data_IF_929042386509
#
_entry.id   IF_929042386509
#
_cell.length_a   1.000
_cell.length_b   1.000
_cell.length_c   1.000
_cell.angle_alpha   90.00
_cell.angle_beta   90.00
_cell.angle_gamma   90.00
#
_symmetry.space_group_name_H-M   'P 1'
#
loop_
_entity.id
_entity.type
_entity.pdbx_description
1 polymer ?
2 polymer ?
3 polymer ?
4 non-polymer ?
5 non-polymer ?
6 non-polymer ?
7 water ?
#
# COMPACT_ATOMS: atom_id res chain seq x y z
N UNK A 1 6.48 -18.95 7.43
CA UNK A 1 5.03 -19.14 7.27
C UNK A 1 4.66 -20.59 7.46
N UNK A 2 3.36 -20.85 7.71
CA UNK A 2 2.91 -22.20 8.04
C UNK A 2 3.00 -23.16 6.87
N UNK A 3 3.16 -22.66 5.65
CA UNK A 3 3.30 -23.51 4.46
C UNK A 3 4.74 -23.65 4.01
N UNK A 4 5.68 -22.98 4.68
CA UNK A 4 7.04 -22.95 4.18
C UNK A 4 7.72 -24.30 4.13
N UNK A 5 7.33 -25.23 5.00
CA UNK A 5 7.96 -26.54 5.02
C UNK A 5 7.30 -27.53 4.08
N UNK A 6 6.23 -27.16 3.39
CA UNK A 6 5.52 -28.07 2.51
C UNK A 6 5.99 -27.92 1.07
N UNK A 7 6.12 -29.05 0.38
CA UNK A 7 6.48 -29.06 -1.03
C UNK A 7 5.48 -28.28 -1.87
N UNK A 8 5.98 -27.58 -2.87
CA UNK A 8 5.11 -26.87 -3.82
C UNK A 8 4.04 -27.80 -4.39
N UNK A 9 4.44 -28.99 -4.85
CA UNK A 9 3.47 -29.86 -5.50
C UNK A 9 2.41 -30.32 -4.51
N UNK A 10 2.80 -30.50 -3.24
CA UNK A 10 1.84 -30.92 -2.22
C UNK A 10 0.85 -29.80 -1.93
N UNK A 11 1.32 -28.55 -1.94
CA UNK A 11 0.43 -27.41 -1.78
C UNK A 11 -0.60 -27.34 -2.90
N UNK A 12 -0.16 -27.54 -4.15
CA UNK A 12 -1.09 -27.51 -5.27
C UNK A 12 -2.09 -28.66 -5.16
N UNK A 13 -1.61 -29.85 -4.81
CA UNK A 13 -2.50 -31.00 -4.67
C UNK A 13 -3.54 -30.73 -3.59
N UNK A 14 -3.11 -30.15 -2.47
CA UNK A 14 -4.05 -29.88 -1.39
C UNK A 14 -5.00 -28.76 -1.74
N UNK A 15 -4.55 -27.78 -2.54
CA UNK A 15 -5.49 -26.76 -3.02
C UNK A 15 -6.62 -27.40 -3.81
N UNK A 16 -6.29 -28.40 -4.63
CA UNK A 16 -7.31 -29.08 -5.42
C UNK A 16 -8.25 -29.88 -4.53
N UNK A 17 -7.72 -30.53 -3.49
CA UNK A 17 -8.58 -31.23 -2.54
C UNK A 17 -9.46 -30.26 -1.78
N UNK A 18 -8.91 -29.13 -1.36
CA UNK A 18 -9.71 -28.14 -0.66
C UNK A 18 -10.85 -27.65 -1.54
N UNK A 19 -10.58 -27.47 -2.84
CA UNK A 19 -11.64 -27.07 -3.76
C UNK A 19 -12.74 -28.13 -3.80
N UNK A 20 -12.38 -29.40 -3.87
CA UNK A 20 -13.39 -30.45 -3.89
C UNK A 20 -14.21 -30.47 -2.62
N UNK A 21 -13.59 -30.11 -1.50
CA UNK A 21 -14.28 -30.06 -0.21
C UNK A 21 -14.93 -28.70 0.04
N UNK A 22 -14.83 -27.78 -0.92
CA UNK A 22 -15.40 -26.42 -0.80
C UNK A 22 -14.87 -25.70 0.42
N UNK A 23 -13.59 -25.93 0.71
CA UNK A 23 -12.87 -25.29 1.80
C UNK A 23 -11.98 -24.23 1.18
N UNK A 24 -12.60 -23.09 0.83
CA UNK A 24 -11.91 -22.10 0.01
C UNK A 24 -10.88 -21.30 0.80
N UNK A 25 -11.08 -21.08 2.10
CA UNK A 25 -10.02 -20.45 2.89
C UNK A 25 -8.76 -21.31 2.88
N UNK A 26 -8.92 -22.62 3.09
CA UNK A 26 -7.78 -23.53 3.02
C UNK A 26 -7.16 -23.49 1.63
N UNK A 27 -8.00 -23.54 0.60
CA UNK A 27 -7.51 -23.51 -0.78
C UNK A 27 -6.66 -22.29 -1.03
N UNK A 28 -7.11 -21.14 -0.56
CA UNK A 28 -6.36 -19.90 -0.77
C UNK A 28 -5.04 -19.94 -0.03
N UNK A 29 -5.03 -20.47 1.19
CA UNK A 29 -3.80 -20.55 1.96
C UNK A 29 -2.79 -21.46 1.31
N UNK A 30 -3.24 -22.57 0.74
CA UNK A 30 -2.34 -23.47 0.05
C UNK A 30 -1.78 -22.80 -1.20
N UNK A 31 -2.65 -22.11 -1.96
CA UNK A 31 -2.17 -21.45 -3.16
C UNK A 31 -1.22 -20.31 -2.83
N UNK A 32 -1.48 -19.56 -1.75
CA UNK A 32 -0.56 -18.54 -1.30
C UNK A 32 0.81 -19.14 -1.01
N UNK A 33 0.84 -20.26 -0.29
CA UNK A 33 2.10 -20.93 -0.04
C UNK A 33 2.80 -21.34 -1.31
N UNK A 34 2.03 -21.83 -2.30
CA UNK A 34 2.63 -22.22 -3.57
C UNK A 34 3.25 -21.02 -4.27
N UNK A 35 2.55 -19.88 -4.28
CA UNK A 35 3.10 -18.66 -4.89
C UNK A 35 4.41 -18.29 -4.22
N UNK A 36 4.48 -18.43 -2.91
CA UNK A 36 5.64 -18.01 -2.15
C UNK A 36 6.87 -18.89 -2.39
N UNK A 37 6.72 -19.99 -3.10
CA UNK A 37 7.89 -20.76 -3.52
C UNK A 37 8.70 -20.05 -4.60
N UNK A 38 8.13 -19.02 -5.21
CA UNK A 38 8.86 -18.17 -6.10
C UNK A 38 8.92 -18.62 -7.55
N UNK A 39 8.23 -19.69 -7.92
CA UNK A 39 8.16 -20.12 -9.31
C UNK A 39 6.90 -19.54 -9.95
N UNK A 40 6.95 -19.31 -11.26
CA UNK A 40 5.79 -18.80 -11.95
C UNK A 40 4.68 -19.85 -11.97
N UNK A 41 3.44 -19.39 -11.81
CA UNK A 41 2.26 -20.26 -11.86
C UNK A 41 1.93 -20.62 -13.30
N UNK A 42 1.51 -21.87 -13.49
CA UNK A 42 0.96 -22.30 -14.75
C UNK A 42 -0.44 -21.73 -14.93
N UNK A 43 -0.99 -21.93 -16.13
CA UNK A 43 -2.36 -21.48 -16.39
C UNK A 43 -3.34 -22.13 -15.42
N UNK A 44 -3.22 -23.44 -15.21
CA UNK A 44 -4.10 -24.12 -14.26
C UNK A 44 -3.93 -23.56 -12.86
N UNK A 45 -2.69 -23.31 -12.45
CA UNK A 45 -2.44 -22.82 -11.10
C UNK A 45 -2.97 -21.40 -10.90
N UNK A 46 -2.85 -20.54 -11.92
CA UNK A 46 -3.44 -19.21 -11.83
C UNK A 46 -4.93 -19.30 -11.58
N UNK A 47 -5.60 -20.24 -12.26
CA UNK A 47 -7.03 -20.39 -12.06
C UNK A 47 -7.35 -20.88 -10.66
N UNK A 48 -6.53 -21.78 -10.11
CA UNK A 48 -6.75 -22.21 -8.73
C UNK A 48 -6.62 -21.03 -7.76
N UNK A 49 -5.58 -20.24 -7.93
CA UNK A 49 -5.37 -19.08 -7.07
C UNK A 49 -6.59 -18.16 -7.13
N UNK A 50 -7.06 -17.88 -8.35
CA UNK A 50 -8.15 -16.95 -8.54
C UNK A 50 -9.45 -17.49 -7.95
N UNK A 51 -9.78 -18.76 -8.21
CA UNK A 51 -11.01 -19.32 -7.69
C UNK A 51 -11.01 -19.29 -6.17
N UNK A 52 -9.87 -19.63 -5.56
CA UNK A 52 -9.79 -19.68 -4.11
C UNK A 52 -10.15 -18.32 -3.52
N UNK A 53 -9.43 -17.27 -3.93
CA UNK A 53 -9.65 -15.98 -3.30
C UNK A 53 -10.99 -15.37 -3.73
N UNK A 54 -11.44 -15.66 -4.95
CA UNK A 54 -12.75 -15.17 -5.37
C UNK A 54 -13.84 -15.68 -4.44
N UNK A 55 -13.73 -16.93 -3.98
CA UNK A 55 -14.74 -17.48 -3.10
C UNK A 55 -14.61 -16.92 -1.69
N UNK A 56 -13.37 -16.74 -1.21
CA UNK A 56 -13.19 -16.14 0.12
C UNK A 56 -13.77 -14.73 0.12
N UNK A 57 -13.30 -13.86 -0.79
CA UNK A 57 -13.77 -12.48 -0.73
C UNK A 57 -15.24 -12.40 -1.12
N UNK A 58 -15.72 -13.34 -1.94
CA UNK A 58 -17.13 -13.33 -2.32
C UNK A 58 -18.04 -13.47 -1.12
N UNK A 59 -17.70 -14.36 -0.20
CA UNK A 59 -18.52 -14.52 0.99
C UNK A 59 -18.44 -13.30 1.88
N UNK A 60 -17.27 -12.70 1.97
CA UNK A 60 -17.11 -11.50 2.78
C UNK A 60 -17.90 -10.34 2.20
N UNK A 61 -17.84 -10.16 0.86
CA UNK A 61 -18.60 -9.09 0.20
C UNK A 61 -20.09 -9.28 0.41
N UNK A 62 -20.57 -10.51 0.27
CA UNK A 62 -22.01 -10.74 0.46
C UNK A 62 -22.43 -10.42 1.89
N UNK A 63 -21.61 -10.81 2.85
CA UNK A 63 -21.93 -10.51 4.25
C UNK A 63 -21.88 -9.01 4.52
N UNK A 64 -20.85 -8.34 3.98
CA UNK A 64 -20.76 -6.89 4.12
C UNK A 64 -21.99 -6.20 3.57
N UNK A 65 -22.49 -6.64 2.41
CA UNK A 65 -23.68 -6.02 1.82
C UNK A 65 -24.90 -6.22 2.70
N UNK A 66 -25.06 -7.41 3.29
CA UNK A 66 -26.16 -7.65 4.21
C UNK A 66 -26.07 -6.69 5.40
N UNK A 67 -24.89 -6.62 6.00
CA UNK A 67 -24.76 -5.80 7.22
C UNK A 67 -24.88 -4.33 6.90
N UNK A 68 -24.36 -3.90 5.75
CA UNK A 68 -24.45 -2.49 5.39
C UNK A 68 -25.91 -2.11 5.16
N UNK A 69 -26.69 -3.01 4.57
CA UNK A 69 -28.11 -2.72 4.36
C UNK A 69 -28.84 -2.59 5.69
N UNK A 70 -28.57 -3.51 6.61
CA UNK A 70 -29.17 -3.42 7.95
C UNK A 70 -28.77 -2.11 8.61
N UNK A 71 -27.50 -1.74 8.50
CA UNK A 71 -27.00 -0.51 9.10
C UNK A 71 -27.67 0.71 8.50
N UNK A 72 -27.85 0.73 7.18
CA UNK A 72 -28.48 1.87 6.52
C UNK A 72 -29.92 2.02 6.96
N UNK A 73 -30.64 0.91 7.13
CA UNK A 73 -32.01 1.02 7.60
C UNK A 73 -32.05 1.57 9.02
N UNK A 74 -31.06 1.25 9.83
CA UNK A 74 -30.97 1.81 11.17
C UNK A 74 -30.34 3.20 11.11
N UNK A 83 -27.87 1.36 19.45
CA UNK A 83 -26.59 0.85 19.92
C UNK A 83 -25.57 0.69 18.81
N UNK A 84 -24.29 0.53 19.18
CA UNK A 84 -23.22 0.50 18.18
C UNK A 84 -23.01 -0.86 17.53
N UNK A 85 -23.82 -1.87 17.83
CA UNK A 85 -23.46 -3.24 17.48
C UNK A 85 -23.45 -3.48 15.97
N UNK A 86 -24.43 -2.96 15.24
CA UNK A 86 -24.47 -3.20 13.79
C UNK A 86 -23.24 -2.61 13.13
N UNK A 87 -22.91 -1.36 13.47
CA UNK A 87 -21.72 -0.74 12.89
C UNK A 87 -20.46 -1.51 13.27
N UNK A 88 -20.35 -1.91 14.53
CA UNK A 88 -19.16 -2.63 14.98
C UNK A 88 -18.96 -3.89 14.17
N UNK A 89 -20.04 -4.65 13.96
CA UNK A 89 -19.90 -5.92 13.28
C UNK A 89 -19.68 -5.72 11.78
N UNK A 90 -20.36 -4.73 11.17
CA UNK A 90 -20.06 -4.39 9.79
C UNK A 90 -18.59 -3.99 9.65
N UNK A 91 -18.07 -3.22 10.60
CA UNK A 91 -16.67 -2.82 10.54
C UNK A 91 -15.74 -4.02 10.67
N UNK A 92 -16.12 -4.98 11.52
CA UNK A 92 -15.32 -6.19 11.68
C UNK A 92 -15.22 -6.93 10.35
N UNK A 93 -16.36 -7.14 9.69
CA UNK A 93 -16.35 -7.87 8.43
C UNK A 93 -15.58 -7.06 7.39
N UNK A 94 -15.80 -5.74 7.37
CA UNK A 94 -15.11 -4.87 6.42
C UNK A 94 -13.60 -5.00 6.58
N UNK A 95 -13.10 -4.97 7.81
CA UNK A 95 -11.67 -5.06 8.05
C UNK A 95 -11.12 -6.40 7.57
N UNK A 96 -11.85 -7.49 7.78
CA UNK A 96 -11.40 -8.80 7.30
C UNK A 96 -11.38 -8.86 5.79
N UNK A 97 -12.39 -8.26 5.15
CA UNK A 97 -12.43 -8.18 3.70
C UNK A 97 -11.23 -7.41 3.17
N UNK A 98 -10.95 -6.25 3.78
CA UNK A 98 -9.81 -5.44 3.35
C UNK A 98 -8.52 -6.22 3.56
N UNK A 99 -8.44 -7.02 4.62
CA UNK A 99 -7.26 -7.82 4.86
C UNK A 99 -7.02 -8.84 3.76
N UNK A 100 -8.09 -9.49 3.28
CA UNK A 100 -7.92 -10.44 2.20
C UNK A 100 -7.51 -9.73 0.92
N UNK A 101 -8.17 -8.60 0.60
CA UNK A 101 -7.76 -7.87 -0.60
C UNK A 101 -6.30 -7.46 -0.53
N UNK A 102 -5.85 -6.97 0.64
CA UNK A 102 -4.45 -6.60 0.81
C UNK A 102 -3.53 -7.81 0.62
N UNK A 103 -3.95 -8.97 1.10
CA UNK A 103 -3.15 -10.18 0.90
C UNK A 103 -2.99 -10.47 -0.59
N UNK A 104 -4.10 -10.43 -1.34
CA UNK A 104 -4.04 -10.74 -2.77
C UNK A 104 -3.18 -9.70 -3.50
N UNK A 105 -3.41 -8.42 -3.22
CA UNK A 105 -2.64 -7.37 -3.88
C UNK A 105 -1.17 -7.49 -3.54
N UNK A 106 -0.86 -7.91 -2.31
CA UNK A 106 0.51 -8.16 -1.93
C UNK A 106 1.16 -9.30 -2.70
N UNK A 107 0.43 -10.39 -2.89
CA UNK A 107 0.94 -11.49 -3.69
C UNK A 107 1.19 -11.04 -5.12
N UNK A 108 0.25 -10.29 -5.68
CA UNK A 108 0.42 -9.80 -7.05
C UNK A 108 1.65 -8.91 -7.15
N UNK A 109 1.81 -7.97 -6.24
CA UNK A 109 2.89 -7.00 -6.34
C UNK A 109 4.24 -7.63 -6.03
N UNK A 110 4.28 -8.51 -5.03
CA UNK A 110 5.55 -9.04 -4.55
C UNK A 110 6.01 -10.25 -5.35
N UNK A 111 5.09 -11.01 -5.94
CA UNK A 111 5.48 -12.28 -6.55
C UNK A 111 5.09 -12.45 -8.02
N UNK A 112 3.91 -11.98 -8.42
CA UNK A 112 3.30 -12.46 -9.66
C UNK A 112 3.35 -11.46 -10.81
N UNK A 113 3.19 -10.17 -10.57
CA UNK A 113 3.21 -9.18 -11.65
C UNK A 113 4.65 -8.94 -12.03
N UNK A 114 4.97 -9.16 -13.30
CA UNK A 114 6.33 -9.00 -13.79
C UNK A 114 6.27 -8.29 -15.13
N UNK A 115 7.40 -7.68 -15.48
CA UNK A 115 7.55 -7.08 -16.80
C UNK A 115 7.69 -8.15 -17.87
N UNK A 116 8.40 -9.22 -17.56
CA UNK A 116 8.86 -10.21 -18.55
C UNK A 116 7.98 -11.45 -18.55
N UNK A 117 6.68 -11.28 -18.69
CA UNK A 117 5.77 -12.39 -18.80
C UNK A 117 5.25 -12.60 -20.21
N UNK A 118 4.62 -13.75 -20.38
CA UNK A 118 3.74 -13.93 -21.52
C UNK A 118 2.49 -13.09 -21.34
N UNK A 119 1.91 -12.68 -22.47
CA UNK A 119 0.78 -11.76 -22.40
C UNK A 119 -0.36 -12.31 -21.56
N UNK A 120 -0.59 -13.62 -21.67
CA UNK A 120 -1.70 -14.25 -20.98
C UNK A 120 -1.60 -14.03 -19.48
N UNK A 121 -0.42 -14.29 -18.92
CA UNK A 121 -0.24 -14.15 -17.48
C UNK A 121 -0.22 -12.68 -17.07
N UNK A 122 0.45 -11.82 -17.85
CA UNK A 122 0.49 -10.41 -17.48
C UNK A 122 -0.91 -9.82 -17.41
N UNK A 123 -1.74 -10.11 -18.40
CA UNK A 123 -3.11 -9.59 -18.42
C UNK A 123 -3.92 -10.19 -17.28
N UNK A 124 -3.77 -11.50 -17.05
CA UNK A 124 -4.50 -12.16 -15.97
C UNK A 124 -4.26 -11.46 -14.63
N UNK A 125 -2.99 -11.20 -14.32
CA UNK A 125 -2.68 -10.66 -13.02
C UNK A 125 -3.03 -9.18 -12.89
N UNK A 126 -2.85 -8.41 -13.96
CA UNK A 126 -3.24 -7.00 -13.88
C UNK A 126 -4.75 -6.85 -13.78
N UNK A 127 -5.50 -7.70 -14.47
CA UNK A 127 -6.95 -7.74 -14.28
C UNK A 127 -7.28 -8.04 -12.82
N UNK A 128 -6.62 -9.04 -12.24
CA UNK A 128 -6.86 -9.39 -10.86
C UNK A 128 -6.58 -8.23 -9.95
N UNK A 129 -5.49 -7.50 -10.22
CA UNK A 129 -5.18 -6.31 -9.43
C UNK A 129 -6.31 -5.30 -9.51
N UNK A 130 -6.84 -5.07 -10.71
CA UNK A 130 -7.96 -4.18 -10.85
C UNK A 130 -9.17 -4.65 -10.06
N UNK A 131 -9.45 -5.96 -10.13
CA UNK A 131 -10.60 -6.52 -9.42
C UNK A 131 -10.48 -6.29 -7.90
N UNK A 132 -9.31 -6.57 -7.33
CA UNK A 132 -9.21 -6.49 -5.88
C UNK A 132 -9.17 -5.04 -5.40
N UNK A 133 -8.61 -4.11 -6.18
CA UNK A 133 -8.81 -2.70 -5.86
C UNK A 133 -10.28 -2.32 -6.00
N UNK A 134 -10.98 -2.86 -7.00
CA UNK A 134 -12.41 -2.60 -7.11
C UNK A 134 -13.15 -3.07 -5.86
N UNK A 135 -12.78 -4.24 -5.31
CA UNK A 135 -13.47 -4.69 -4.10
C UNK A 135 -13.17 -3.77 -2.92
N UNK A 136 -11.94 -3.28 -2.82
CA UNK A 136 -11.64 -2.27 -1.80
C UNK A 136 -12.48 -1.00 -2.03
N UNK A 137 -12.67 -0.61 -3.28
CA UNK A 137 -13.45 0.59 -3.59
C UNK A 137 -14.90 0.44 -3.19
N UNK A 138 -15.44 -0.78 -3.25
CA UNK A 138 -16.83 -1.00 -2.87
C UNK A 138 -17.10 -0.58 -1.43
N UNK A 139 -16.11 -0.69 -0.56
CA UNK A 139 -16.31 -0.39 0.86
C UNK A 139 -15.62 0.89 1.30
N UNK A 140 -14.95 1.59 0.39
CA UNK A 140 -14.24 2.83 0.71
C UNK A 140 -15.16 4.03 0.60
N UNK A 141 -14.76 5.11 1.27
CA UNK A 141 -15.47 6.37 1.23
C UNK A 141 -14.50 7.50 0.94
N UNK A 142 -15.05 8.65 0.52
CA UNK A 142 -14.29 9.89 0.48
C UNK A 142 -13.13 9.87 -0.50
N UNK A 143 -12.10 10.67 -0.17
CA UNK A 143 -10.92 10.74 -1.04
C UNK A 143 -10.13 9.44 -1.06
N UNK A 144 -10.11 8.72 0.06
CA UNK A 144 -9.52 7.38 0.06
C UNK A 144 -10.11 6.54 -1.07
N UNK A 145 -11.42 6.63 -1.24
CA UNK A 145 -12.06 5.95 -2.36
C UNK A 145 -11.49 6.42 -3.69
N UNK A 146 -11.21 7.72 -3.81
CA UNK A 146 -10.74 8.26 -5.08
C UNK A 146 -9.41 7.63 -5.50
N UNK A 147 -8.48 7.49 -4.56
CA UNK A 147 -7.18 6.91 -4.90
C UNK A 147 -7.30 5.42 -5.18
N UNK A 148 -8.18 4.71 -4.46
CA UNK A 148 -8.39 3.29 -4.72
C UNK A 148 -9.00 3.10 -6.09
N UNK A 149 -9.96 3.95 -6.43
CA UNK A 149 -10.59 3.87 -7.75
C UNK A 149 -9.57 4.10 -8.84
N UNK A 150 -8.66 5.06 -8.65
CA UNK A 150 -7.67 5.27 -9.69
C UNK A 150 -6.67 4.12 -9.79
N UNK A 151 -6.36 3.45 -8.66
CA UNK A 151 -5.49 2.28 -8.70
C UNK A 151 -6.14 1.14 -9.49
N UNK A 152 -7.44 0.91 -9.29
CA UNK A 152 -8.14 -0.08 -10.09
C UNK A 152 -8.12 0.28 -11.57
N UNK A 153 -8.43 1.53 -11.88
CA UNK A 153 -8.46 1.96 -13.27
C UNK A 153 -7.11 1.75 -13.93
N UNK A 154 -6.03 2.13 -13.23
CA UNK A 154 -4.69 2.03 -13.82
C UNK A 154 -4.32 0.59 -14.12
N UNK A 155 -4.67 -0.32 -13.22
CA UNK A 155 -4.38 -1.74 -13.44
C UNK A 155 -5.19 -2.30 -14.59
N UNK A 156 -6.50 -2.02 -14.61
CA UNK A 156 -7.31 -2.44 -15.74
C UNK A 156 -6.81 -1.87 -17.05
N UNK A 157 -6.43 -0.59 -17.04
CA UNK A 157 -6.03 0.04 -18.29
C UNK A 157 -4.75 -0.56 -18.84
N UNK A 158 -3.78 -0.85 -17.96
CA UNK A 158 -2.56 -1.51 -18.44
C UNK A 158 -2.89 -2.88 -19.00
N UNK A 159 -3.78 -3.63 -18.34
CA UNK A 159 -4.18 -4.94 -18.85
C UNK A 159 -4.86 -4.81 -20.20
N UNK A 160 -5.72 -3.79 -20.36
CA UNK A 160 -6.40 -3.57 -21.62
C UNK A 160 -5.40 -3.30 -22.74
N UNK A 161 -4.39 -2.47 -22.47
CA UNK A 161 -3.45 -2.10 -23.51
C UNK A 161 -2.67 -3.32 -23.98
N UNK A 162 -2.25 -4.17 -23.04
CA UNK A 162 -1.55 -5.39 -23.42
C UNK A 162 -2.47 -6.31 -24.20
N UNK A 163 -3.73 -6.44 -23.73
CA UNK A 163 -4.63 -7.42 -24.33
C UNK A 163 -4.96 -7.06 -25.77
N UNK A 164 -5.06 -5.75 -26.08
CA UNK A 164 -5.39 -5.33 -27.43
C UNK A 164 -4.21 -5.49 -28.38
N UNK A 165 -2.99 -5.40 -27.86
CA UNK A 165 -1.79 -5.54 -28.68
C UNK A 165 -1.37 -6.98 -28.89
N UNK A 166 -1.58 -7.84 -27.89
CA UNK A 166 -0.96 -9.16 -27.91
C UNK A 166 -1.96 -10.32 -27.97
N UNK A 167 -3.26 -10.08 -27.86
CA UNK A 167 -4.23 -11.16 -27.83
C UNK A 167 -5.30 -10.92 -28.88
N UNK A 168 -5.89 -11.99 -29.43
CA UNK A 168 -7.00 -11.80 -30.37
C UNK A 168 -8.26 -11.36 -29.65
N UNK A 169 -9.19 -10.72 -30.36
CA UNK A 169 -10.38 -10.14 -29.69
C UNK A 169 -11.30 -11.19 -29.10
N UNK A 170 -11.15 -12.46 -29.44
CA UNK A 170 -11.93 -13.54 -28.87
C UNK A 170 -11.25 -14.19 -27.65
N UNK A 171 -10.04 -13.80 -27.32
CA UNK A 171 -9.33 -14.48 -26.24
C UNK A 171 -10.15 -14.39 -24.95
N UNK A 172 -10.44 -15.51 -24.28
CA UNK A 172 -11.33 -15.42 -23.10
C UNK A 172 -10.81 -14.56 -21.96
N UNK A 173 -9.51 -14.51 -21.73
CA UNK A 173 -8.97 -13.63 -20.70
C UNK A 173 -9.20 -12.18 -21.08
N UNK A 174 -8.92 -11.82 -22.33
CA UNK A 174 -9.20 -10.48 -22.81
C UNK A 174 -10.69 -10.13 -22.65
N UNK A 175 -11.56 -11.08 -22.98
CA UNK A 175 -13.01 -10.82 -22.87
C UNK A 175 -13.41 -10.62 -21.41
N UNK A 176 -12.89 -11.45 -20.50
CA UNK A 176 -13.24 -11.31 -19.09
C UNK A 176 -12.73 -10.02 -18.50
N UNK A 177 -11.54 -9.60 -18.93
CA UNK A 177 -11.03 -8.29 -18.53
C UNK A 177 -11.97 -7.18 -18.96
N UNK A 178 -12.40 -7.20 -20.22
CA UNK A 178 -13.29 -6.15 -20.70
C UNK A 178 -14.60 -6.15 -19.93
N UNK A 179 -15.11 -7.34 -19.63
CA UNK A 179 -16.33 -7.45 -18.85
C UNK A 179 -16.18 -6.77 -17.49
N UNK A 180 -15.08 -7.07 -16.78
CA UNK A 180 -14.92 -6.51 -15.43
C UNK A 180 -14.56 -5.03 -15.48
N UNK A 181 -13.77 -4.60 -16.47
CA UNK A 181 -13.48 -3.17 -16.58
C UNK A 181 -14.76 -2.39 -16.88
N UNK A 182 -15.62 -2.95 -17.72
CA UNK A 182 -16.89 -2.27 -18.00
C UNK A 182 -17.75 -2.22 -16.74
N UNK A 183 -17.75 -3.28 -15.93
CA UNK A 183 -18.45 -3.25 -14.65
C UNK A 183 -17.85 -2.17 -13.73
N UNK A 184 -16.53 -2.06 -13.72
CA UNK A 184 -15.88 -0.97 -12.99
C UNK A 184 -16.41 0.39 -13.45
N UNK A 185 -16.45 0.62 -14.76
CA UNK A 185 -16.95 1.91 -15.26
C UNK A 185 -18.38 2.17 -14.78
N UNK A 186 -19.23 1.14 -14.81
CA UNK A 186 -20.65 1.33 -14.53
C UNK A 186 -20.92 1.48 -13.05
N UNK A 187 -20.31 0.61 -12.23
CA UNK A 187 -20.64 0.49 -10.80
C UNK A 187 -19.76 1.33 -9.88
N UNK A 188 -18.52 1.61 -10.27
CA UNK A 188 -17.55 2.25 -9.39
C UNK A 188 -17.24 3.66 -9.84
N UNK A 189 -16.98 3.85 -11.13
CA UNK A 189 -16.44 5.09 -11.67
C UNK A 189 -17.52 6.04 -12.19
N UNK A 190 -18.79 5.71 -12.03
CA UNK A 190 -19.87 6.63 -12.44
C UNK A 190 -19.75 7.00 -13.92
N UNK A 191 -19.41 6.01 -14.74
CA UNK A 191 -19.19 6.22 -16.18
C UNK A 191 -19.98 5.19 -16.97
N UNK A 192 -21.31 5.20 -16.86
CA UNK A 192 -22.11 4.17 -17.57
C UNK A 192 -21.96 4.24 -19.08
N UNK A 193 -21.81 5.42 -19.67
CA UNK A 193 -21.63 5.51 -21.12
C UNK A 193 -20.37 4.77 -21.57
N UNK A 194 -19.26 4.95 -20.84
CA UNK A 194 -18.02 4.23 -21.14
C UNK A 194 -18.20 2.73 -20.94
N UNK A 195 -18.91 2.34 -19.87
CA UNK A 195 -19.20 0.92 -19.63
C UNK A 195 -19.92 0.29 -20.81
N UNK A 196 -20.97 0.96 -21.28
CA UNK A 196 -21.76 0.46 -22.38
C UNK A 196 -20.93 0.42 -23.67
N UNK A 197 -20.19 1.48 -23.95
CA UNK A 197 -19.36 1.50 -25.15
C UNK A 197 -18.34 0.36 -25.14
N UNK A 198 -17.70 0.14 -23.99
CA UNK A 198 -16.68 -0.91 -23.93
C UNK A 198 -17.31 -2.29 -24.10
N UNK A 199 -18.43 -2.54 -23.44
CA UNK A 199 -19.08 -3.84 -23.62
C UNK A 199 -19.50 -4.07 -25.06
N UNK A 200 -20.04 -3.03 -25.72
CA UNK A 200 -20.52 -3.15 -27.09
C UNK A 200 -19.39 -3.43 -28.06
N UNK A 201 -18.35 -2.60 -28.02
CA UNK A 201 -17.27 -2.81 -28.97
C UNK A 201 -16.56 -4.12 -28.72
N UNK A 202 -16.43 -4.52 -27.46
CA UNK A 202 -15.78 -5.79 -27.18
C UNK A 202 -16.60 -6.94 -27.75
N UNK A 203 -17.91 -6.91 -27.50
CA UNK A 203 -18.79 -7.96 -28.01
C UNK A 203 -18.72 -8.03 -29.54
N UNK A 204 -18.82 -6.88 -30.19
CA UNK A 204 -18.89 -6.85 -31.65
C UNK A 204 -17.58 -7.30 -32.29
N UNK A 205 -16.44 -6.93 -31.69
CA UNK A 205 -15.15 -7.32 -32.25
C UNK A 205 -14.89 -8.81 -32.04
N UNK A 206 -15.38 -9.38 -30.95
CA UNK A 206 -15.28 -10.83 -30.76
C UNK A 206 -16.20 -11.58 -31.74
N UNK A 207 -17.44 -11.11 -31.87
CA UNK A 207 -18.39 -11.70 -32.80
C UNK A 207 -17.77 -11.87 -34.17
N UNK A 208 -17.12 -10.81 -34.66
CA UNK A 208 -16.55 -10.79 -36.00
C UNK A 208 -15.44 -11.80 -36.20
N UNK A 209 -14.76 -12.23 -35.12
CA UNK A 209 -13.67 -13.18 -35.26
C UNK A 209 -14.02 -14.61 -34.81
N UNK A 210 -15.28 -14.87 -34.42
CA UNK A 210 -15.64 -16.23 -34.00
C UNK A 210 -15.39 -17.24 -35.10
N UNK A 211 -15.47 -16.82 -36.36
CA UNK A 211 -15.36 -17.77 -37.45
C UNK A 211 -13.97 -18.41 -37.51
N UNK A 212 -12.98 -17.83 -36.83
CA UNK A 212 -11.64 -18.39 -36.79
C UNK A 212 -11.46 -19.50 -35.76
N UNK A 213 -12.46 -19.77 -34.93
CA UNK A 213 -12.26 -20.62 -33.76
C UNK A 213 -12.79 -22.03 -33.95
N UNK A 214 -12.11 -22.97 -33.29
CA UNK A 214 -12.57 -24.34 -33.17
C UNK A 214 -13.85 -24.39 -32.34
N UNK A 215 -14.47 -25.58 -32.29
CA UNK A 215 -15.67 -25.73 -31.48
C UNK A 215 -15.39 -25.41 -30.02
N UNK A 216 -14.26 -25.89 -29.50
CA UNK A 216 -13.94 -25.70 -28.09
C UNK A 216 -13.67 -24.24 -27.76
N UNK A 217 -12.82 -23.58 -28.57
CA UNK A 217 -12.52 -22.19 -28.32
C UNK A 217 -13.75 -21.33 -28.51
N UNK A 218 -14.60 -21.70 -29.47
CA UNK A 218 -15.85 -20.99 -29.70
C UNK A 218 -16.72 -21.02 -28.45
N UNK A 219 -16.81 -22.19 -27.79
CA UNK A 219 -17.62 -22.24 -26.57
C UNK A 219 -17.01 -21.38 -25.47
N UNK A 220 -15.70 -21.41 -25.29
CA UNK A 220 -15.07 -20.60 -24.26
C UNK A 220 -15.34 -19.12 -24.50
N UNK A 221 -15.17 -18.68 -25.74
CA UNK A 221 -15.32 -17.28 -26.06
C UNK A 221 -16.77 -16.83 -25.98
N UNK A 222 -17.68 -17.61 -26.55
CA UNK A 222 -19.07 -17.18 -26.58
C UNK A 222 -19.70 -17.19 -25.20
N UNK A 223 -19.22 -18.03 -24.28
CA UNK A 223 -19.77 -17.97 -22.94
C UNK A 223 -19.50 -16.61 -22.30
N UNK A 224 -18.30 -16.06 -22.49
CA UNK A 224 -18.03 -14.73 -21.91
C UNK A 224 -18.72 -13.63 -22.71
N UNK A 225 -18.78 -13.76 -24.04
CA UNK A 225 -19.57 -12.82 -24.84
C UNK A 225 -21.01 -12.76 -24.36
N UNK A 226 -21.58 -13.89 -23.99
CA UNK A 226 -22.95 -13.90 -23.50
C UNK A 226 -23.09 -13.11 -22.20
N UNK A 227 -22.08 -13.20 -21.33
CA UNK A 227 -22.08 -12.37 -20.12
C UNK A 227 -22.02 -10.89 -20.47
N UNK A 228 -21.19 -10.52 -21.45
CA UNK A 228 -21.12 -9.12 -21.87
C UNK A 228 -22.48 -8.66 -22.34
N UNK A 229 -23.14 -9.49 -23.14
CA UNK A 229 -24.45 -9.12 -23.67
C UNK A 229 -25.48 -9.00 -22.56
N UNK A 230 -25.41 -9.90 -21.56
CA UNK A 230 -26.32 -9.80 -20.42
C UNK A 230 -26.21 -8.45 -19.75
N UNK A 231 -24.97 -7.97 -19.56
CA UNK A 231 -24.80 -6.68 -18.91
C UNK A 231 -25.25 -5.55 -19.81
N UNK A 232 -24.95 -5.63 -21.11
CA UNK A 232 -25.42 -4.60 -22.05
C UNK A 232 -26.93 -4.49 -22.05
N UNK A 233 -27.63 -5.64 -22.05
CA UNK A 233 -29.08 -5.59 -22.12
C UNK A 233 -29.70 -5.21 -20.77
N UNK A 234 -28.98 -5.44 -19.67
CA UNK A 234 -29.39 -4.89 -18.39
C UNK A 234 -29.30 -3.36 -18.39
N UNK A 235 -28.20 -2.85 -18.94
CA UNK A 235 -27.87 -1.43 -18.86
C UNK A 235 -28.60 -0.57 -19.88
N UNK A 236 -29.12 -1.17 -20.95
CA UNK A 236 -29.74 -0.43 -22.05
C UNK A 236 -31.10 -0.99 -22.41
N UNK B 2 -25.67 -5.09 -7.59
CA UNK B 2 -24.72 -4.60 -8.57
C UNK B 2 -24.76 -5.43 -9.87
N UNK B 3 -24.29 -4.83 -10.95
CA UNK B 3 -24.09 -5.56 -12.20
C UNK B 3 -23.17 -6.77 -11.95
N UNK B 4 -23.47 -7.94 -12.52
CA UNK B 4 -22.56 -9.08 -12.36
C UNK B 4 -21.20 -8.99 -13.08
N UNK B 6 -17.33 -11.17 -13.87
CA UNK B 6 -16.95 -12.50 -14.33
C UNK B 6 -17.10 -13.52 -13.20
N UNK B 7 -17.81 -14.62 -13.44
CA UNK B 7 -18.04 -15.58 -12.35
C UNK B 7 -16.91 -16.59 -12.17
N UNK B 8 -15.69 -16.13 -12.27
CA UNK B 8 -14.53 -16.99 -12.22
C UNK B 8 -13.36 -16.16 -12.66
N UNK C 1 -10.63 18.56 3.10
CA UNK C 1 -9.97 18.63 4.43
C UNK C 1 -10.61 19.70 5.29
N UNK C 2 -10.63 19.44 6.61
CA UNK C 2 -11.24 20.36 7.54
C UNK C 2 -10.59 21.74 7.48
N UNK C 3 -9.35 21.83 7.00
CA UNK C 3 -8.62 23.09 6.94
C UNK C 3 -8.71 23.73 5.55
N UNK C 4 -9.50 23.16 4.64
CA UNK C 4 -9.54 23.65 3.27
C UNK C 4 -9.99 25.09 3.13
N UNK C 5 -10.79 25.59 4.08
CA UNK C 5 -11.32 26.95 3.95
C UNK C 5 -10.43 28.00 4.61
N UNK C 6 -9.32 27.59 5.24
CA UNK C 6 -8.46 28.54 5.94
C UNK C 6 -7.26 28.91 5.06
N UNK C 7 -6.92 30.20 5.07
CA UNK C 7 -5.73 30.68 4.37
C UNK C 7 -4.48 29.95 4.81
N UNK C 8 -3.59 29.68 3.84
CA UNK C 8 -2.31 29.05 4.15
C UNK C 8 -1.56 29.79 5.25
N UNK C 9 -1.48 31.13 5.14
CA UNK C 9 -0.71 31.88 6.12
C UNK C 9 -1.34 31.81 7.50
N UNK C 10 -2.66 31.75 7.56
CA UNK C 10 -3.35 31.59 8.84
C UNK C 10 -3.08 30.23 9.45
N UNK C 11 -3.01 29.18 8.63
CA UNK C 11 -2.68 27.85 9.12
C UNK C 11 -1.28 27.81 9.72
N UNK C 12 -0.31 28.44 9.06
CA UNK C 12 1.07 28.48 9.58
C UNK C 12 1.11 29.25 10.90
N UNK C 13 0.41 30.38 10.96
CA UNK C 13 0.33 31.17 12.19
C UNK C 13 -0.26 30.34 13.34
N UNK C 14 -1.34 29.61 13.06
CA UNK C 14 -1.99 28.82 14.10
C UNK C 14 -1.15 27.60 14.47
N UNK C 15 -0.41 27.02 13.53
CA UNK C 15 0.53 25.96 13.90
C UNK C 15 1.54 26.45 14.93
N UNK C 16 2.02 27.68 14.77
CA UNK C 16 3.00 28.21 15.71
C UNK C 16 2.36 28.52 17.06
N UNK C 17 1.11 29.00 17.05
CA UNK C 17 0.39 29.19 18.31
C UNK C 17 0.18 27.86 19.01
N UNK C 18 -0.24 26.83 18.26
CA UNK C 18 -0.46 25.52 18.84
C UNK C 18 0.82 24.98 19.48
N UNK C 19 1.96 25.22 18.83
CA UNK C 19 3.22 24.78 19.42
C UNK C 19 3.46 25.48 20.75
N UNK C 20 3.23 26.79 20.79
CA UNK C 20 3.40 27.52 22.05
C UNK C 20 2.49 26.98 23.14
N UNK C 21 1.28 26.55 22.77
CA UNK C 21 0.32 26.01 23.72
C UNK C 21 0.51 24.52 23.98
N UNK C 22 1.51 23.89 23.35
CA UNK C 22 1.78 22.46 23.47
C UNK C 22 0.55 21.64 23.05
N UNK C 23 -0.11 22.10 22.00
CA UNK C 23 -1.27 21.44 21.42
C UNK C 23 -0.81 20.79 20.11
N UNK C 24 -0.10 19.67 20.23
CA UNK C 24 0.59 19.14 19.06
C UNK C 24 -0.35 18.49 18.06
N UNK C 25 -1.48 17.91 18.50
CA UNK C 25 -2.44 17.42 17.53
C UNK C 25 -2.98 18.55 16.69
N UNK C 26 -3.33 19.67 17.32
CA UNK C 26 -3.74 20.86 16.56
C UNK C 26 -2.64 21.31 15.62
N UNK C 27 -1.41 21.39 16.14
CA UNK C 27 -0.29 21.83 15.30
C UNK C 27 -0.17 20.97 14.05
N UNK C 28 -0.29 19.65 14.23
CA UNK C 28 -0.17 18.73 13.11
C UNK C 28 -1.30 18.93 12.11
N UNK C 29 -2.53 19.11 12.61
CA UNK C 29 -3.67 19.32 11.73
C UNK C 29 -3.52 20.63 10.94
N UNK C 30 -3.03 21.69 11.58
CA UNK C 30 -2.80 22.95 10.88
C UNK C 30 -1.73 22.78 9.81
N UNK C 31 -0.64 22.07 10.13
CA UNK C 31 0.41 21.86 9.16
C UNK C 31 -0.05 20.96 8.01
N UNK C 32 -0.83 19.93 8.31
CA UNK C 32 -1.45 19.13 7.25
C UNK C 32 -2.26 20.03 6.31
N UNK C 33 -3.10 20.90 6.87
CA UNK C 33 -3.86 21.81 6.03
C UNK C 33 -2.97 22.69 5.17
N UNK C 34 -1.85 23.16 5.74
CA UNK C 34 -0.93 24.01 4.96
C UNK C 34 -0.29 23.21 3.82
N UNK C 35 0.14 21.99 4.10
CA UNK C 35 0.70 21.15 3.04
C UNK C 35 -0.31 20.95 1.92
N UNK C 36 -1.57 20.71 2.28
CA UNK C 36 -2.59 20.39 1.28
C UNK C 36 -2.96 21.58 0.42
N UNK C 37 -2.45 22.77 0.72
CA UNK C 37 -2.63 23.89 -0.20
C UNK C 37 -1.86 23.68 -1.50
N UNK C 38 -0.86 22.80 -1.51
CA UNK C 38 -0.19 22.43 -2.73
C UNK C 38 1.09 23.18 -3.01
N UNK C 39 1.47 24.12 -2.16
CA UNK C 39 2.71 24.87 -2.36
C UNK C 39 3.87 24.21 -1.60
N UNK C 40 5.08 24.42 -2.10
CA UNK C 40 6.27 23.95 -1.40
C UNK C 40 6.33 24.54 0.00
N UNK C 41 7.05 23.85 0.88
CA UNK C 41 7.31 24.33 2.23
C UNK C 41 8.70 24.94 2.30
N UNK C 42 8.81 26.01 3.09
CA UNK C 42 10.12 26.54 3.44
C UNK C 42 10.78 25.61 4.45
N UNK C 43 12.06 25.88 4.74
CA UNK C 43 12.78 25.07 5.72
C UNK C 43 12.13 25.18 7.10
N UNK C 44 11.74 26.39 7.50
CA UNK C 44 11.05 26.56 8.77
C UNK C 44 9.75 25.78 8.79
N UNK C 45 9.01 25.80 7.68
CA UNK C 45 7.73 25.10 7.63
C UNK C 45 7.89 23.59 7.65
N UNK C 46 8.87 23.06 6.91
CA UNK C 46 9.15 21.63 6.97
C UNK C 46 9.44 21.20 8.39
N UNK C 47 10.22 22.01 9.12
CA UNK C 47 10.53 21.68 10.50
C UNK C 47 9.28 21.72 11.37
N UNK C 48 8.38 22.69 11.14
CA UNK C 48 7.12 22.70 11.88
C UNK C 48 6.34 21.42 11.64
N UNK C 49 6.28 20.98 10.39
CA UNK C 49 5.56 19.75 10.05
C UNK C 49 6.15 18.56 10.80
N UNK C 50 7.48 18.46 10.76
CA UNK C 50 8.17 17.34 11.37
C UNK C 50 7.99 17.35 12.89
N UNK C 51 8.14 18.52 13.51
CA UNK C 51 8.00 18.59 14.96
C UNK C 51 6.59 18.21 15.37
N UNK C 52 5.59 18.70 14.65
CA UNK C 52 4.20 18.46 15.05
C UNK C 52 3.91 16.96 15.04
N UNK C 53 4.19 16.30 13.92
CA UNK C 53 3.86 14.89 13.82
C UNK C 53 4.78 14.03 14.67
N UNK C 54 6.02 14.44 14.88
CA UNK C 54 6.89 13.66 15.75
C UNK C 54 6.33 13.64 17.18
N UNK C 55 5.80 14.78 17.63
CA UNK C 55 5.23 14.81 18.98
C UNK C 55 4.01 13.93 19.06
N UNK C 56 3.16 13.97 18.04
CA UNK C 56 1.96 13.13 18.03
C UNK C 56 2.34 11.65 18.00
N UNK C 57 3.12 11.23 17.00
CA UNK C 57 3.44 9.80 16.88
C UNK C 57 4.31 9.36 18.04
N UNK C 58 5.15 10.26 18.57
CA UNK C 58 5.98 9.90 19.70
C UNK C 58 5.17 9.54 20.92
N UNK C 59 4.09 10.27 21.16
CA UNK C 59 3.23 9.94 22.29
C UNK C 59 2.52 8.63 22.08
N UNK C 60 2.09 8.37 20.84
CA UNK C 60 1.44 7.10 20.54
C UNK C 60 2.40 5.93 20.66
N UNK C 61 3.63 6.09 20.15
CA UNK C 61 4.62 5.03 20.27
C UNK C 61 4.92 4.72 21.73
N UNK C 62 5.07 5.76 22.57
CA UNK C 62 5.36 5.53 23.97
C UNK C 62 4.21 4.81 24.65
N UNK C 63 2.98 5.19 24.33
CA UNK C 63 1.83 4.52 24.91
C UNK C 63 1.74 3.08 24.43
N UNK C 64 2.01 2.85 23.13
CA UNK C 64 2.00 1.50 22.59
C UNK C 64 3.03 0.61 23.31
N UNK C 65 4.22 1.16 23.56
CA UNK C 65 5.25 0.41 24.25
C UNK C 65 4.85 0.07 25.68
N UNK C 66 4.20 1.01 26.38
CA UNK C 66 3.70 0.71 27.73
C UNK C 66 2.73 -0.46 27.67
N UNK C 67 1.76 -0.37 26.78
CA UNK C 67 0.71 -1.38 26.69
C UNK C 67 1.27 -2.71 26.24
N UNK C 68 2.19 -2.70 25.27
CA UNK C 68 2.80 -3.95 24.82
C UNK C 68 3.58 -4.62 25.95
N UNK C 69 4.23 -3.81 26.80
CA UNK C 69 4.96 -4.36 27.93
C UNK C 69 4.02 -5.02 28.93
N UNK C 70 2.87 -4.39 29.21
CA UNK C 70 1.89 -4.99 30.10
C UNK C 70 1.35 -6.26 29.48
N UNK C 71 1.09 -6.24 28.17
CA UNK C 71 0.54 -7.40 27.47
C UNK C 71 1.51 -8.56 27.55
N UNK C 72 2.78 -8.31 27.28
CA UNK C 72 3.76 -9.40 27.29
C UNK C 72 3.89 -10.00 28.69
N UNK C 73 3.88 -9.17 29.72
CA UNK C 73 3.88 -9.70 31.08
C UNK C 73 2.69 -10.61 31.28
N UNK C 74 1.50 -10.18 30.85
CA UNK C 74 0.33 -11.02 30.97
C UNK C 74 0.48 -12.27 30.12
N UNK C 83 -7.67 -11.61 30.54
CA UNK C 83 -8.71 -11.31 29.57
C UNK C 83 -8.18 -10.60 28.35
N UNK C 84 -9.08 -10.29 27.41
CA UNK C 84 -8.66 -9.66 26.14
C UNK C 84 -8.39 -8.16 26.22
N UNK C 85 -8.64 -7.50 27.35
CA UNK C 85 -8.68 -6.05 27.37
C UNK C 85 -7.34 -5.41 27.05
N UNK C 86 -6.22 -5.97 27.56
CA UNK C 86 -4.92 -5.36 27.29
C UNK C 86 -4.63 -5.40 25.80
N UNK C 87 -4.81 -6.56 25.18
CA UNK C 87 -4.62 -6.66 23.75
C UNK C 87 -5.55 -5.70 23.00
N UNK C 88 -6.82 -5.66 23.39
CA UNK C 88 -7.77 -4.79 22.69
C UNK C 88 -7.32 -3.34 22.74
N UNK C 89 -6.91 -2.88 23.91
CA UNK C 89 -6.53 -1.48 24.03
C UNK C 89 -5.21 -1.20 23.34
N UNK C 90 -4.25 -2.12 23.44
CA UNK C 90 -3.04 -2.01 22.63
C UNK C 90 -3.37 -1.90 21.14
N UNK C 91 -4.32 -2.72 20.66
CA UNK C 91 -4.70 -2.67 19.25
C UNK C 91 -5.36 -1.34 18.89
N UNK C 92 -6.12 -0.76 19.83
CA UNK C 92 -6.75 0.54 19.60
C UNK C 92 -5.69 1.62 19.41
N UNK C 93 -4.71 1.66 20.31
CA UNK C 93 -3.63 2.63 20.18
C UNK C 93 -2.84 2.36 18.90
N UNK C 94 -2.58 1.09 18.62
CA UNK C 94 -1.86 0.71 17.41
C UNK C 94 -2.57 1.24 16.16
N UNK C 95 -3.88 1.06 16.08
CA UNK C 95 -4.64 1.53 14.92
C UNK C 95 -4.55 3.04 14.76
N UNK C 96 -4.58 3.77 15.88
CA UNK C 96 -4.46 5.23 15.81
C UNK C 96 -3.06 5.65 15.36
N UNK C 97 -2.04 4.97 15.86
CA UNK C 97 -0.67 5.21 15.42
C UNK C 97 -0.54 4.96 13.93
N UNK C 98 -1.08 3.83 13.44
CA UNK C 98 -1.02 3.52 12.02
C UNK C 98 -1.74 4.59 11.19
N UNK C 99 -2.83 5.13 11.73
CA UNK C 99 -3.55 6.18 11.04
C UNK C 99 -2.72 7.44 10.88
N UNK C 100 -2.00 7.82 11.94
CA UNK C 100 -1.15 9.01 11.85
C UNK C 100 -0.01 8.77 10.87
N UNK C 101 0.61 7.59 10.93
CA UNK C 101 1.69 7.32 9.97
C UNK C 101 1.18 7.33 8.54
N UNK C 102 -0.01 6.76 8.30
CA UNK C 102 -0.59 6.77 6.96
C UNK C 102 -0.85 8.20 6.51
N UNK C 103 -1.29 9.06 7.42
CA UNK C 103 -1.53 10.46 7.07
C UNK C 103 -0.23 11.15 6.66
N UNK C 104 0.85 10.96 7.43
CA UNK C 104 2.12 11.60 7.08
C UNK C 104 2.64 11.07 5.75
N UNK C 105 2.61 9.75 5.57
CA UNK C 105 3.08 9.17 4.32
C UNK C 105 2.25 9.67 3.15
N UNK C 106 0.96 9.89 3.37
CA UNK C 106 0.12 10.43 2.30
C UNK C 106 0.54 11.83 1.89
N UNK C 107 0.89 12.69 2.87
CA UNK C 107 1.38 14.02 2.54
C UNK C 107 2.69 13.97 1.78
N UNK C 108 3.59 13.08 2.19
CA UNK C 108 4.86 12.96 1.50
C UNK C 108 4.68 12.45 0.07
N UNK C 109 3.79 11.47 -0.14
CA UNK C 109 3.53 10.93 -1.46
C UNK C 109 2.67 11.84 -2.32
N UNK C 110 1.86 12.72 -1.70
CA UNK C 110 0.89 13.57 -2.39
C UNK C 110 0.94 14.97 -1.80
N UNK C 111 1.96 15.77 -2.15
CA UNK C 111 2.97 15.50 -3.18
C UNK C 111 4.30 16.10 -2.79
N UNK C 112 4.63 16.06 -1.49
CA UNK C 112 5.79 16.81 -1.01
C UNK C 112 7.09 16.35 -1.67
N UNK C 113 7.28 15.04 -1.79
CA UNK C 113 8.56 14.54 -2.30
C UNK C 113 8.76 14.97 -3.75
N UNK C 114 7.75 14.78 -4.58
CA UNK C 114 7.94 15.06 -6.00
C UNK C 114 8.02 16.55 -6.29
N UNK C 115 7.46 17.40 -5.43
CA UNK C 115 7.50 18.84 -5.64
C UNK C 115 8.65 19.53 -4.92
N UNK C 116 9.44 18.77 -4.16
CA UNK C 116 10.58 19.36 -3.48
C UNK C 116 11.54 19.97 -4.51
N UNK C 117 11.90 21.24 -4.27
CA UNK C 117 12.63 22.04 -5.23
C UNK C 117 14.12 22.03 -5.12
N UNK C 118 14.66 21.40 -4.08
CA UNK C 118 16.11 21.29 -3.94
C UNK C 118 16.43 19.97 -3.25
N UNK C 119 17.70 19.58 -3.35
CA UNK C 119 18.11 18.27 -2.86
C UNK C 119 17.91 18.15 -1.34
N UNK C 120 18.21 19.24 -0.62
CA UNK C 120 18.11 19.23 0.83
C UNK C 120 16.70 18.85 1.28
N UNK C 121 15.69 19.44 0.64
CA UNK C 121 14.32 19.17 1.05
C UNK C 121 13.84 17.81 0.57
N UNK C 122 14.29 17.35 -0.61
CA UNK C 122 13.87 16.02 -1.06
C UNK C 122 14.48 14.94 -0.18
N UNK C 123 15.72 15.14 0.28
CA UNK C 123 16.30 14.19 1.23
C UNK C 123 15.54 14.24 2.55
N UNK C 124 15.21 15.44 3.01
CA UNK C 124 14.44 15.59 4.25
C UNK C 124 13.15 14.78 4.17
N UNK C 125 12.45 14.87 3.04
CA UNK C 125 11.14 14.21 2.92
C UNK C 125 11.29 12.70 2.72
N UNK C 126 12.28 12.27 1.94
CA UNK C 126 12.49 10.84 1.75
C UNK C 126 12.95 10.19 3.06
N UNK C 127 13.79 10.88 3.83
CA UNK C 127 14.12 10.39 5.16
C UNK C 127 12.87 10.25 6.02
N UNK C 128 12.02 11.28 6.00
CA UNK C 128 10.78 11.23 6.76
C UNK C 128 9.92 10.05 6.33
N UNK C 129 9.88 9.76 5.03
CA UNK C 129 9.11 8.61 4.54
C UNK C 129 9.68 7.31 5.09
N UNK C 130 10.99 7.17 5.09
CA UNK C 130 11.60 6.02 5.72
C UNK C 130 11.26 5.93 7.19
N UNK C 131 11.31 7.07 7.89
CA UNK C 131 11.02 7.09 9.33
C UNK C 131 9.60 6.62 9.61
N UNK C 132 8.62 7.13 8.86
CA UNK C 132 7.24 6.79 9.19
C UNK C 132 6.89 5.36 8.75
N UNK C 133 7.52 4.83 7.68
CA UNK C 133 7.39 3.40 7.45
C UNK C 133 8.08 2.62 8.57
N UNK C 134 9.19 3.12 9.09
CA UNK C 134 9.83 2.47 10.21
C UNK C 134 8.91 2.42 11.43
N UNK C 135 8.18 3.51 11.71
CA UNK C 135 7.29 3.47 12.86
C UNK C 135 6.17 2.46 12.63
N UNK C 136 5.67 2.37 11.39
CA UNK C 136 4.73 1.30 11.07
C UNK C 136 5.35 -0.08 11.29
N UNK C 137 6.62 -0.25 10.91
CA UNK C 137 7.24 -1.57 11.04
C UNK C 137 7.34 -2.00 12.49
N UNK C 138 7.45 -1.05 13.42
CA UNK C 138 7.59 -1.42 14.83
C UNK C 138 6.38 -2.15 15.34
N UNK C 139 5.20 -1.88 14.76
CA UNK C 139 3.97 -2.50 15.23
C UNK C 139 3.38 -3.48 14.24
N UNK C 140 4.00 -3.68 13.08
CA UNK C 140 3.45 -4.54 12.06
C UNK C 140 3.85 -5.99 12.31
N UNK C 141 3.13 -6.89 11.64
CA UNK C 141 3.45 -8.31 11.70
C UNK C 141 3.34 -8.92 10.31
N UNK C 142 3.96 -10.10 10.17
CA UNK C 142 3.75 -10.94 9.01
C UNK C 142 4.09 -10.30 7.68
N UNK C 143 3.29 -10.59 6.66
CA UNK C 143 3.60 -10.13 5.32
C UNK C 143 3.53 -8.61 5.21
N UNK C 144 2.60 -7.98 5.94
CA UNK C 144 2.52 -6.53 5.94
C UNK C 144 3.81 -5.92 6.46
N UNK C 145 4.34 -6.48 7.54
CA UNK C 145 5.62 -5.99 8.05
C UNK C 145 6.71 -6.09 6.98
N UNK C 146 6.77 -7.22 6.27
CA UNK C 146 7.82 -7.37 5.25
C UNK C 146 7.69 -6.30 4.16
N UNK C 147 6.45 -6.04 3.70
CA UNK C 147 6.23 -4.98 2.71
C UNK C 147 6.65 -3.64 3.25
N UNK C 148 6.29 -3.34 4.50
CA UNK C 148 6.62 -2.07 5.12
C UNK C 148 8.13 -1.89 5.21
N UNK C 149 8.83 -2.94 5.64
CA UNK C 149 10.29 -2.89 5.75
C UNK C 149 10.91 -2.58 4.39
N UNK C 150 10.45 -3.23 3.33
CA UNK C 150 10.99 -2.96 2.01
C UNK C 150 10.70 -1.53 1.58
N UNK C 151 9.52 -1.00 1.90
CA UNK C 151 9.19 0.40 1.59
C UNK C 151 10.10 1.36 2.34
N UNK C 152 10.33 1.09 3.62
CA UNK C 152 11.23 1.95 4.39
C UNK C 152 12.61 1.96 3.78
N UNK C 153 13.14 0.77 3.48
CA UNK C 153 14.48 0.68 2.93
C UNK C 153 14.60 1.45 1.61
N UNK C 154 13.59 1.32 0.74
CA UNK C 154 13.67 1.97 -0.57
C UNK C 154 13.68 3.49 -0.43
N UNK C 155 12.88 4.02 0.50
CA UNK C 155 12.85 5.46 0.74
C UNK C 155 14.17 5.95 1.30
N UNK C 156 14.66 5.29 2.34
CA UNK C 156 15.97 5.65 2.89
C UNK C 156 17.07 5.57 1.84
N UNK C 157 17.05 4.52 1.02
CA UNK C 157 18.14 4.36 0.06
C UNK C 157 18.10 5.45 -0.99
N UNK C 158 16.91 5.83 -1.47
CA UNK C 158 16.83 6.94 -2.41
C UNK C 158 17.36 8.22 -1.77
N UNK C 159 17.02 8.47 -0.51
CA UNK C 159 17.58 9.63 0.18
C UNK C 159 19.09 9.55 0.26
N UNK C 160 19.63 8.36 0.53
CA UNK C 160 21.08 8.20 0.61
C UNK C 160 21.72 8.56 -0.72
N UNK C 161 21.18 8.02 -1.80
CA UNK C 161 21.76 8.27 -3.12
C UNK C 161 21.82 9.77 -3.41
N UNK C 162 20.75 10.49 -3.10
CA UNK C 162 20.70 11.92 -3.38
C UNK C 162 21.70 12.65 -2.50
N UNK C 163 21.74 12.33 -1.21
CA UNK C 163 22.63 13.04 -0.31
C UNK C 163 24.10 12.81 -0.65
N UNK C 164 24.44 11.63 -1.16
CA UNK C 164 25.83 11.38 -1.54
C UNK C 164 26.22 12.22 -2.75
N UNK C 165 25.28 12.43 -3.67
CA UNK C 165 25.58 13.20 -4.88
C UNK C 165 25.52 14.70 -4.65
N UNK C 166 24.68 15.18 -3.73
CA UNK C 166 24.38 16.61 -3.65
C UNK C 166 24.78 17.29 -2.36
N UNK C 167 25.13 16.56 -1.32
CA UNK C 167 25.40 17.18 -0.03
C UNK C 167 26.78 16.77 0.46
N UNK C 168 27.50 17.65 1.14
CA UNK C 168 28.78 17.25 1.72
C UNK C 168 28.60 16.26 2.85
N UNK C 169 29.62 15.46 3.17
CA UNK C 169 29.44 14.40 4.18
C UNK C 169 29.21 14.90 5.59
N UNK C 170 29.44 16.17 5.87
CA UNK C 170 29.19 16.71 7.21
C UNK C 170 27.82 17.35 7.32
N UNK C 171 27.08 17.47 6.23
CA UNK C 171 25.78 18.11 6.24
C UNK C 171 24.90 17.46 7.31
N UNK C 172 24.27 18.25 8.19
CA UNK C 172 23.50 17.63 9.28
C UNK C 172 22.30 16.79 8.83
N UNK C 173 21.64 17.16 7.72
CA UNK C 173 20.54 16.35 7.24
C UNK C 173 21.04 15.01 6.73
N UNK C 174 22.15 15.03 6.00
CA UNK C 174 22.74 13.79 5.51
C UNK C 174 23.14 12.90 6.68
N UNK C 175 23.75 13.49 7.71
CA UNK C 175 24.15 12.71 8.87
C UNK C 175 22.94 12.13 9.59
N UNK C 176 21.87 12.93 9.71
CA UNK C 176 20.69 12.45 10.41
C UNK C 176 20.00 11.33 9.65
N UNK C 177 19.99 11.42 8.32
CA UNK C 177 19.47 10.33 7.51
C UNK C 177 20.26 9.05 7.75
N UNK C 178 21.59 9.14 7.71
CA UNK C 178 22.42 7.97 7.93
C UNK C 178 22.19 7.39 9.32
N UNK C 179 22.03 8.27 10.32
CA UNK C 179 21.72 7.79 11.66
C UNK C 179 20.44 6.97 11.67
N UNK C 180 19.36 7.51 11.10
CA UNK C 180 18.07 6.82 11.20
C UNK C 180 18.05 5.58 10.31
N UNK C 181 18.70 5.64 9.14
CA UNK C 181 18.77 4.45 8.28
C UNK C 181 19.54 3.34 8.97
N UNK C 182 20.62 3.68 9.69
CA UNK C 182 21.36 2.64 10.38
C UNK C 182 20.55 2.09 11.55
N UNK C 183 19.77 2.93 12.23
CA UNK C 183 18.85 2.41 13.24
C UNK C 183 17.84 1.45 12.60
N UNK C 184 17.30 1.82 11.45
CA UNK C 184 16.42 0.91 10.70
C UNK C 184 17.09 -0.44 10.47
N UNK C 185 18.32 -0.44 9.96
CA UNK C 185 19.02 -1.71 9.71
C UNK C 185 19.11 -2.56 10.96
N UNK C 186 19.47 -1.95 12.08
CA UNK C 186 19.73 -2.70 13.30
C UNK C 186 18.44 -3.15 13.99
N UNK C 187 17.50 -2.24 14.19
CA UNK C 187 16.32 -2.46 15.01
C UNK C 187 15.16 -3.11 14.27
N UNK C 188 15.07 -2.88 12.97
CA UNK C 188 13.92 -3.31 12.18
C UNK C 188 14.28 -4.44 11.22
N UNK C 189 15.32 -4.24 10.42
CA UNK C 189 15.67 -5.18 9.37
C UNK C 189 16.57 -6.31 9.84
N UNK C 190 16.91 -6.37 11.12
CA UNK C 190 17.80 -7.40 11.67
C UNK C 190 19.06 -7.54 10.82
N UNK C 191 19.63 -6.39 10.43
CA UNK C 191 20.83 -6.32 9.62
C UNK C 191 21.91 -5.54 10.37
N UNK C 192 22.40 -6.07 11.50
CA UNK C 192 23.37 -5.31 12.28
C UNK C 192 24.63 -4.98 11.50
N UNK C 193 25.07 -5.86 10.61
CA UNK C 193 26.31 -5.57 9.87
C UNK C 193 26.12 -4.40 8.91
N UNK C 194 24.93 -4.28 8.30
CA UNK C 194 24.67 -3.09 7.49
C UNK C 194 24.57 -1.84 8.35
N UNK C 195 23.98 -1.94 9.54
CA UNK C 195 23.87 -0.79 10.42
C UNK C 195 25.25 -0.29 10.81
N UNK C 196 26.11 -1.20 11.22
CA UNK C 196 27.46 -0.84 11.64
C UNK C 196 28.24 -0.25 10.47
N UNK C 197 28.21 -0.91 9.30
CA UNK C 197 28.97 -0.40 8.16
C UNK C 197 28.50 0.99 7.78
N UNK C 198 27.19 1.22 7.75
CA UNK C 198 26.68 2.54 7.38
C UNK C 198 27.09 3.60 8.40
N UNK C 199 26.92 3.31 9.68
CA UNK C 199 27.26 4.32 10.69
C UNK C 199 28.76 4.63 10.67
N UNK C 200 29.58 3.59 10.49
CA UNK C 200 31.02 3.76 10.49
C UNK C 200 31.47 4.58 9.29
N UNK C 201 31.00 4.22 8.10
CA UNK C 201 31.38 4.96 6.91
C UNK C 201 30.96 6.42 7.02
N UNK C 202 29.74 6.66 7.51
CA UNK C 202 29.26 8.02 7.67
C UNK C 202 30.14 8.79 8.65
N UNK C 203 30.46 8.16 9.77
CA UNK C 203 31.28 8.81 10.80
C UNK C 203 32.65 9.19 10.26
N UNK C 204 33.30 8.27 9.56
CA UNK C 204 34.64 8.53 9.04
C UNK C 204 34.64 9.62 7.99
N UNK C 205 33.68 9.56 7.05
CA UNK C 205 33.67 10.52 5.95
C UNK C 205 33.35 11.93 6.46
N UNK C 206 32.55 12.04 7.53
CA UNK C 206 32.33 13.33 8.16
C UNK C 206 33.57 13.81 8.90
N UNK C 207 34.24 12.91 9.63
CA UNK C 207 35.40 13.31 10.42
C UNK C 207 36.47 13.94 9.53
N UNK C 208 36.62 13.44 8.30
CA UNK C 208 37.64 13.94 7.38
C UNK C 208 37.48 15.43 7.10
N UNK C 209 36.25 15.94 7.15
CA UNK C 209 35.95 17.31 6.77
C UNK C 209 35.66 18.23 7.94
N UNK C 210 35.73 17.75 9.19
CA UNK C 210 35.37 18.60 10.33
C UNK C 210 36.19 19.88 10.39
N UNK C 211 37.43 19.83 9.91
CA UNK C 211 38.32 20.97 10.03
C UNK C 211 37.94 22.11 9.08
N UNK C 212 37.12 21.82 8.07
CA UNK C 212 36.69 22.85 7.13
C UNK C 212 35.49 23.64 7.64
N UNK C 213 34.92 23.26 8.78
CA UNK C 213 33.64 23.79 9.25
C UNK C 213 33.83 24.96 10.21
N UNK C 214 32.83 25.84 10.23
CA UNK C 214 32.77 26.88 11.23
C UNK C 214 32.56 26.26 12.61
N UNK C 215 32.59 27.13 13.62
CA UNK C 215 32.42 26.69 15.00
C UNK C 215 31.04 26.08 15.22
N UNK C 216 30.00 26.72 14.68
CA UNK C 216 28.64 26.22 14.89
C UNK C 216 28.39 24.95 14.09
N UNK C 217 28.88 24.90 12.86
CA UNK C 217 28.71 23.69 12.06
C UNK C 217 29.47 22.52 12.65
N UNK C 218 30.67 22.78 13.18
CA UNK C 218 31.44 21.73 13.84
C UNK C 218 30.64 21.13 15.00
N UNK C 219 30.02 22.00 15.81
CA UNK C 219 29.18 21.53 16.92
C UNK C 219 27.99 20.74 16.41
N UNK C 220 27.28 21.27 15.39
CA UNK C 220 26.18 20.55 14.79
C UNK C 220 26.62 19.15 14.36
N UNK C 221 27.68 19.07 13.54
CA UNK C 221 28.05 17.79 12.94
C UNK C 221 28.55 16.82 13.99
N UNK C 222 29.39 17.26 14.92
CA UNK C 222 29.87 16.32 15.93
C UNK C 222 28.75 15.89 16.86
N UNK C 223 27.72 16.71 17.01
CA UNK C 223 26.56 16.30 17.81
C UNK C 223 25.93 15.05 17.23
N UNK C 224 25.69 15.05 15.92
CA UNK C 224 25.08 13.88 15.29
C UNK C 224 26.09 12.75 15.17
N UNK C 225 27.39 13.09 15.04
CA UNK C 225 28.41 12.05 15.01
C UNK C 225 28.41 11.30 16.33
N UNK C 226 28.18 12.01 17.44
CA UNK C 226 28.17 11.36 18.73
C UNK C 226 26.97 10.47 18.87
N UNK C 227 25.84 10.84 18.23
CA UNK C 227 24.68 9.96 18.17
C UNK C 227 24.99 8.69 17.40
N UNK C 228 25.70 8.80 16.27
CA UNK C 228 26.19 7.61 15.57
C UNK C 228 27.12 6.80 16.46
N UNK C 229 28.00 7.47 17.20
CA UNK C 229 28.95 6.77 18.06
C UNK C 229 28.22 6.00 19.17
N UNK C 230 27.20 6.62 19.78
CA UNK C 230 26.47 5.93 20.85
C UNK C 230 25.88 4.65 20.31
N UNK C 231 25.32 4.69 19.11
CA UNK C 231 24.73 3.50 18.54
C UNK C 231 25.79 2.45 18.21
N UNK C 232 26.93 2.88 17.66
CA UNK C 232 28.03 1.94 17.41
C UNK C 232 28.51 1.27 18.69
N UNK C 233 28.60 2.01 19.79
CA UNK C 233 29.04 1.43 21.05
C UNK C 233 28.05 0.38 21.53
N UNK C 234 26.76 0.70 21.47
CA UNK C 234 25.74 -0.30 21.78
C UNK C 234 25.88 -1.51 20.87
N UNK C 235 26.15 -1.25 19.59
CA UNK C 235 26.15 -2.31 18.59
C UNK C 235 27.46 -3.08 18.54
N UNK C 236 28.57 -2.48 18.99
CA UNK C 236 29.90 -3.08 18.84
C UNK C 236 30.71 -3.09 20.12
N UNK D 1 17.59 1.26 20.27
CA UNK D 1 18.57 2.24 19.80
C UNK D 1 17.89 3.58 19.47
N UNK D 2 18.45 4.71 19.96
CA UNK D 2 17.81 5.99 19.63
C UNK D 2 18.06 6.55 18.22
N UNK D 4 17.31 10.04 15.51
CA UNK D 4 17.54 11.48 15.59
C UNK D 4 16.47 12.15 16.46
N UNK D 5 16.90 12.95 17.48
CA UNK D 5 15.97 13.58 18.42
C UNK D 5 15.36 14.90 17.94
N UNK D 6 14.88 14.89 16.71
CA UNK D 6 14.26 16.06 16.10
C UNK D 6 14.21 15.89 14.60
#
# INVERSE_FOLDING_TARGET
>A
GAMGSMERASLIQKAKLAEQAERYEDMAAFMKGAVEKGEELSCEERNLLSVAYKNVVGGQRAAWRVLSSIEQKSNEEGSEEKGPEVREYREKVETELQGVCDTVLGLLDSHLIKEAGDAESRVFYLKMKGDYYRYLAEVATGDDKKRIIDSARSAYQEAMDISKKEMPPTNPIRLGLALNFSVFHYEIANSPEEAISLAKTTFDEAMADLHTLSEDSYKDSTLIMQLLRDNLTLWT
>B
XRTPXLPG
>C
GAMGSMERASLIQKAKLAEQAERYEDMAAFMKGAVEKGEELSCEERNLLSVAYKNVVGGQRAAWRVLSSIEQKSNEEGSEEKGPEVREYREKVETELQGVCDTVLGLLDSHLIKEAGDAESRVFYLKMKGDYYRYLAEVATGDDKKRIIDSARSAYQEAMDISKKEMPPTNPIRLGLALNFSVFHYEIANSPEEAISLAKTTFDEAMADLHTLSEDSYKDSTLIMQLLRDNLTLWT
>D
TPXLPG
#
